data_IF_290356052688
#
_entry.id   IF_290356052688
#
_cell.length_a   1.000
_cell.length_b   1.000
_cell.length_c   1.000
_cell.angle_alpha   90.00
_cell.angle_beta   90.00
_cell.angle_gamma   90.00
#
_symmetry.space_group_name_H-M   'P 1'
#
loop_
_entity.id
_entity.type
_entity.pdbx_description
1 polymer ?
#
# COMPACT_ATOMS: atom_id res chain seq x y z
N UNK A 1 -6.16 1.47 6.87
CA UNK A 1 -6.67 1.75 8.05
C UNK A 1 -7.68 1.64 7.23
N UNK A 2 -8.97 0.84 8.24
CA UNK A 2 -10.04 0.37 8.18
C UNK A 2 -11.00 1.64 7.31
N UNK A 3 -11.66 1.75 6.60
CA UNK A 3 -12.78 3.13 5.42
C UNK A 3 -13.72 2.47 7.00
N UNK A 4 -14.63 3.22 7.78
CA UNK A 4 -15.70 3.26 8.05
C UNK A 4 -17.02 3.60 7.50
N UNK A 5 -17.01 4.09 6.01
CA UNK A 5 -17.83 3.77 5.29
C UNK A 5 -17.93 2.88 4.68
N UNK A 6 -17.14 1.90 4.87
CA UNK A 6 -16.96 0.40 4.43
C UNK A 6 -17.62 -0.73 5.28
N UNK A 7 -18.31 0.11 6.28
CA UNK A 7 -19.56 -0.94 7.31
C UNK A 7 -20.41 -0.89 6.34
N UNK A 8 -20.47 -2.04 5.72
CA UNK A 8 -21.31 -2.71 4.49
C UNK A 8 -22.48 -3.45 5.26
N UNK A 9 -23.67 -3.05 4.52
CA UNK A 9 -24.73 -4.19 4.84
C UNK A 9 -23.82 -5.37 4.28
N UNK A 10 -24.86 -6.17 4.95
CA UNK A 10 -24.68 -7.82 4.68
C UNK A 10 -24.37 -8.12 2.97
N UNK A 11 -25.14 -7.09 2.42
CA UNK A 11 -26.27 -7.20 1.32
C UNK A 11 -24.96 -6.53 0.04
N UNK A 12 -24.36 -5.89 0.42
CA UNK A 12 -22.92 -5.44 -0.32
C UNK A 12 -22.21 -6.34 0.34
N UNK A 13 -21.75 -6.73 1.23
CA UNK A 13 -20.56 -7.95 1.55
C UNK A 13 -20.62 -9.17 0.51
N UNK A 14 -21.94 -9.81 0.33
CA UNK A 14 -22.53 -10.60 -0.87
C UNK A 14 -21.86 -10.27 -1.93
N UNK A 15 -22.05 -8.62 -2.43
CA UNK A 15 -21.64 -8.29 -4.08
C UNK A 15 -20.30 -8.26 -3.71
N UNK A 16 -19.36 -7.84 -2.75
CA UNK A 16 -17.90 -7.59 -2.72
C UNK A 16 -17.08 -9.00 -1.98
N UNK A 17 -16.77 -10.33 -2.58
CA UNK A 17 -16.27 -10.99 -1.86
C UNK A 17 -15.27 -11.15 -1.32
N UNK A 18 -14.11 -9.96 -1.35
CA UNK A 18 -13.09 -8.99 -0.75
C UNK A 18 -13.31 -8.89 0.75
N UNK A 19 -14.43 -8.29 1.05
CA UNK A 19 -14.97 -7.89 1.95
C UNK A 19 -15.24 -9.22 3.39
N UNK A 20 -15.39 -10.51 2.57
CA UNK A 20 -15.70 -11.64 3.21
C UNK A 20 -14.48 -12.50 3.64
N UNK A 21 -13.17 -11.97 3.44
CA UNK A 21 -12.12 -12.59 3.22
C UNK A 21 -11.75 -12.57 4.59
N UNK A 22 -10.94 -13.85 4.73
CA UNK A 22 -9.76 -13.59 6.08
C UNK A 22 -9.28 -12.50 6.90
N UNK A 23 -8.45 -12.02 5.79
CA UNK A 23 -8.24 -10.46 5.98
C UNK A 23 -9.16 -9.40 5.97
N UNK A 24 -8.38 -8.41 6.71
CA UNK A 24 -9.40 -7.30 6.72
C UNK A 24 -9.22 -6.28 5.69
N UNK A 25 -9.66 -5.64 5.06
CA UNK A 25 -9.74 -4.91 3.94
C UNK A 25 -9.50 -3.64 4.47
N UNK A 26 -8.69 -2.63 4.11
CA UNK A 26 -8.57 -1.11 4.56
C UNK A 26 -8.47 -0.47 3.35
N UNK A 27 -8.82 0.79 3.42
CA UNK A 27 -8.65 2.02 2.48
C UNK A 27 -7.95 2.77 2.79
N UNK A 28 -6.56 3.59 2.04
CA UNK A 28 -5.82 4.01 2.09
C UNK A 28 -5.42 4.57 0.35
N UNK A 29 -5.69 6.39 0.84
CA UNK A 29 -5.76 6.99 -0.77
C UNK A 29 -7.16 6.46 -1.91
N UNK A 30 -8.14 6.13 -1.15
CA UNK A 30 -9.08 5.19 -1.82
C UNK A 30 -8.74 4.21 -2.48
N UNK A 31 -7.61 3.18 -1.74
CA UNK A 31 -6.92 2.21 -2.53
C UNK A 31 -7.26 0.88 -1.48
N UNK A 32 -7.82 0.42 -1.88
CA UNK A 32 -8.12 -1.18 -0.96
C UNK A 32 -6.66 -1.83 -0.18
N UNK A 33 -6.23 -2.02 0.13
CA UNK A 33 -4.89 -2.81 1.16
C UNK A 33 -5.44 -3.90 2.33
N UNK A 34 -4.89 -4.95 2.49
CA UNK A 34 -4.70 -5.66 3.14
C UNK A 34 -2.92 -5.51 4.68
N UNK A 35 -3.28 -6.26 5.40
CA UNK A 35 -1.53 -5.96 6.29
C UNK A 35 -1.58 -7.24 6.04
N UNK A 36 -0.08 -7.51 5.55
CA UNK A 36 0.18 -9.13 5.86
C UNK A 36 0.07 -9.49 7.29
N UNK A 37 0.16 -10.97 7.74
CA UNK A 37 0.12 -11.84 8.91
C UNK A 37 1.17 -12.72 8.66
N UNK A 38 2.29 -12.78 9.43
CA UNK A 38 2.87 -14.24 9.81
C UNK A 38 2.77 -15.20 8.85
N UNK A 39 3.60 -15.30 7.93
CA UNK A 39 3.50 -16.94 6.98
C UNK A 39 2.42 -16.62 5.76
N UNK A 40 2.34 -15.39 5.25
CA UNK A 40 1.61 -14.98 4.29
C UNK A 40 2.74 -15.09 3.26
N UNK A 41 1.90 -15.25 1.66
CA UNK A 41 2.25 -14.76 1.06
C UNK A 41 2.09 -14.52 -0.52
N UNK A 42 2.13 -13.68 -1.50
CA UNK A 42 1.80 -13.14 -2.50
C UNK A 42 0.95 -14.37 -3.34
N UNK A 43 1.45 -15.30 -3.24
CA UNK A 43 0.28 -16.31 -3.93
C UNK A 43 -0.62 -16.83 -3.37
N UNK A 44 -0.51 -16.73 -1.88
CA UNK A 44 -1.98 -17.31 -0.99
C UNK A 44 -2.60 -15.68 -1.28
N UNK A 45 -2.22 -14.62 -0.83
CA UNK A 45 -2.92 -13.47 -1.32
C UNK A 45 -3.67 -13.83 -2.30
N UNK A 46 -2.61 -13.47 -3.43
CA UNK A 46 -3.50 -13.54 -4.91
C UNK A 46 -4.59 -14.61 -5.04
N UNK A 47 -4.59 -15.77 -4.38
CA UNK A 47 -5.45 -16.69 -4.86
C UNK A 47 -6.91 -16.11 -3.87
N UNK A 48 -6.52 -15.04 -2.44
CA UNK A 48 -7.76 -15.07 -1.64
C UNK A 48 -8.66 -13.60 -2.02
N UNK A 49 -7.72 -12.74 -3.00
CA UNK A 49 -8.54 -11.78 -3.72
C UNK A 49 -8.40 -11.81 -5.19
N UNK A 50 -8.61 -13.17 -5.80
CA UNK A 50 -8.56 -13.62 -7.08
C UNK A 50 -7.86 -12.50 -8.06
N UNK A 51 -6.61 -12.05 -7.52
CA UNK A 51 -5.00 -11.24 -8.19
C UNK A 51 -4.54 -11.52 -8.66
N UNK A 52 -3.40 -12.05 -9.86
CA UNK A 52 -2.47 -12.67 -10.38
C UNK A 52 -1.79 -11.87 -9.03
N UNK A 53 -0.84 -13.19 -8.29
CA UNK A 53 0.42 -12.56 -7.23
C UNK A 53 1.50 -11.51 -8.16
N UNK A 54 2.04 -11.69 -9.59
CA UNK A 54 2.66 -10.69 -9.87
C UNK A 54 2.07 -9.47 -10.05
N UNK A 55 0.75 -9.40 -10.48
CA UNK A 55 0.26 -8.10 -10.47
C UNK A 55 0.51 -7.15 -8.87
N UNK A 56 0.43 -8.62 -7.88
CA UNK A 56 0.30 -8.07 -6.71
C UNK A 56 1.61 -7.15 -6.69
N UNK A 57 2.85 -7.90 -6.62
CA UNK A 57 4.05 -7.77 -6.66
C UNK A 57 4.06 -6.36 -7.08
N UNK A 58 3.71 -6.08 -8.20
CA UNK A 58 4.13 -4.62 -9.02
C UNK A 58 3.01 -4.01 -8.29
N UNK A 59 1.95 -4.05 -8.24
CA UNK A 59 1.16 -2.90 -7.51
C UNK A 59 1.80 -2.36 -5.76
N UNK A 60 2.93 -3.39 -5.75
CA UNK A 60 3.38 -3.11 -4.46
C UNK A 60 4.90 -2.56 -4.44
N UNK A 61 5.08 -1.78 -5.35
CA UNK A 61 6.54 -1.60 -5.70
C UNK A 61 7.82 -2.65 -5.09
N UNK A 62 7.57 -4.19 -5.25
CA UNK A 62 8.18 -5.04 -4.51
C UNK A 62 8.69 -5.86 -5.42
N UNK A 63 9.74 -6.80 -5.73
CA UNK A 63 10.49 -7.76 -6.05
C UNK A 63 9.63 -8.67 -6.14
N UNK A 64 9.83 -9.82 -6.70
CA UNK A 64 9.12 -11.71 -6.86
C UNK A 64 9.81 -11.94 -5.94
N UNK A 65 10.94 -11.89 -5.47
CA UNK A 65 11.42 -12.65 -4.43
C UNK A 65 11.38 -12.25 -2.73
N UNK A 66 11.07 -11.16 -3.37
CA UNK A 66 10.22 -10.23 -1.60
C UNK A 66 9.61 -11.37 -0.91
N UNK A 67 10.06 -11.77 0.35
CA UNK A 67 9.49 -12.52 1.71
C UNK A 67 8.48 -11.08 2.15
N UNK A 68 7.51 -11.84 2.49
CA UNK A 68 6.24 -10.45 3.32
C UNK A 68 6.37 -10.42 4.76
N UNK A 69 7.09 -9.91 5.41
CA UNK A 69 6.72 -9.47 6.57
C UNK A 69 5.25 -9.42 7.09
N UNK A 70 4.64 -9.59 8.14
CA UNK A 70 4.17 -9.07 9.15
C UNK A 70 4.33 -8.17 9.08
N UNK A 71 3.04 -7.44 8.92
CA UNK A 71 2.57 -5.62 9.04
C UNK A 71 2.82 -5.22 8.06
N UNK A 72 3.53 -5.99 6.49
CA UNK A 72 3.53 -5.46 5.68
C UNK A 72 2.00 -4.76 4.62
N UNK A 73 2.12 -3.64 4.42
CA UNK A 73 0.84 -2.85 3.59
C UNK A 73 0.53 -3.64 2.18
N UNK A 74 0.00 -4.29 1.62
CA UNK A 74 -0.58 -4.88 0.53
C UNK A 74 -1.69 -4.14 -0.06
N UNK A 75 -1.27 -3.60 -0.91
CA UNK A 75 -2.48 -2.73 -1.90
C UNK A 75 -2.87 -4.01 -2.79
N UNK A 76 -4.40 -3.66 -3.49
CA UNK A 76 -4.93 -4.67 -3.90
C UNK A 76 -5.23 -4.59 -5.26
N UNK A 77 -4.93 -2.83 -5.49
CA UNK A 77 -4.68 -2.34 -6.86
C UNK A 77 -3.96 -1.25 -6.86
N UNK A 78 -3.52 -1.04 -7.98
CA UNK A 78 -2.23 0.10 -8.73
C UNK A 78 -2.71 1.17 -7.12
N UNK A 79 -1.36 1.59 -6.63
CA UNK A 79 -1.21 2.60 -6.49
C UNK A 79 -1.52 3.74 -7.01
N UNK A 80 -1.90 5.13 -6.89
CA UNK A 80 -1.76 6.25 -7.17
C UNK A 80 -0.60 7.33 -7.40
N UNK A 81 -0.48 8.34 -8.48
CA UNK A 81 0.54 8.57 -8.42
C UNK A 81 0.93 9.92 -7.48
N UNK A 82 -0.28 10.49 -6.78
CA UNK A 82 0.35 11.58 -5.76
C UNK A 82 -0.38 10.89 -4.20
N UNK A 83 -0.49 12.05 -2.80
CA UNK A 83 -1.26 11.45 -1.75
C UNK A 83 -2.57 12.15 -1.98
N UNK A 84 -4.13 11.56 -0.77
CA UNK A 84 -4.60 11.88 -1.21
C UNK A 84 -4.99 13.63 -0.78
N UNK A 85 -5.65 14.50 -0.21
CA UNK A 85 -5.95 15.33 0.00
C UNK A 85 -6.43 14.81 1.69
N UNK A 86 -5.33 15.18 2.55
CA UNK A 86 -4.80 16.86 3.14
C UNK A 86 -3.38 16.56 2.71
N UNK A 87 -2.73 15.28 2.49
CA UNK A 87 -1.31 14.74 3.07
C UNK A 87 -0.61 15.15 1.34
N UNK A 88 0.12 16.60 1.65
CA UNK A 88 1.00 17.15 1.15
C UNK A 88 2.44 17.02 1.61
N UNK A 89 2.99 16.92 2.71
CA UNK A 89 4.65 16.93 2.91
C UNK A 89 4.78 16.20 4.18
N UNK A 90 5.36 15.16 4.19
CA UNK A 90 5.55 14.07 5.48
C UNK A 90 7.09 14.75 5.41
N UNK A 91 7.27 14.66 6.90
CA UNK A 91 8.61 14.42 7.26
C UNK A 91 9.42 13.50 8.01
N UNK A 92 10.69 13.25 7.42
CA UNK A 92 11.27 11.71 7.63
C UNK A 92 11.20 11.38 8.85
N UNK A 93 11.32 10.14 9.14
CA UNK A 93 11.84 10.11 10.43
C UNK A 93 12.19 8.76 10.61
N UNK A 94 12.81 8.44 11.77
CA UNK A 94 13.84 7.04 11.82
C UNK A 94 13.03 6.09 11.66
N UNK A 95 14.03 5.17 10.91
CA UNK A 95 13.72 3.56 10.40
C UNK A 95 12.53 4.06 8.84
N UNK A 96 12.48 5.42 8.42
CA UNK A 96 11.30 5.19 7.14
C UNK A 96 12.44 5.06 6.25
N UNK A 97 11.62 4.70 5.12
CA UNK A 97 12.39 4.35 3.71
C UNK A 97 11.61 4.94 2.79
N UNK A 98 11.83 5.37 1.69
CA UNK A 98 11.46 5.72 0.23
C UNK A 98 10.01 4.94 0.24
N UNK A 99 9.96 3.36 0.39
CA UNK A 99 8.78 2.35 -0.01
C UNK A 99 8.16 2.72 0.90
N UNK A 100 8.66 2.29 2.04
CA UNK A 100 7.56 2.64 3.36
C UNK A 100 6.86 3.91 3.28
N UNK A 101 7.25 4.77 3.24
CA UNK A 101 6.45 6.29 2.68
C UNK A 101 5.43 5.96 1.83
N UNK A 102 6.21 5.82 0.82
CA UNK A 102 4.89 4.84 -0.48
C UNK A 102 3.88 4.51 -0.21
N UNK A 103 3.88 3.59 0.93
CA UNK A 103 2.95 2.59 0.92
C UNK A 103 1.78 3.03 2.24
N UNK A 104 2.91 3.94 2.78
CA UNK A 104 1.85 4.33 3.55
C UNK A 104 0.59 5.61 3.30
N UNK A 105 1.25 5.91 2.22
CA UNK A 105 0.33 6.85 1.41
C UNK A 105 -0.26 6.83 0.00
N UNK A 106 -0.33 5.83 -0.31
CA UNK A 106 -0.50 5.09 -1.21
C UNK A 106 -0.55 5.64 -2.48
N UNK A 107 0.94 5.87 -2.61
CA UNK A 107 1.67 6.89 -4.09
C UNK A 107 3.03 5.50 -4.30
N UNK A 108 2.71 5.54 -5.96
CA UNK A 108 3.51 4.62 -6.91
C UNK A 108 4.89 5.41 -6.20
N UNK A 109 5.84 4.44 -6.15
CA UNK A 109 7.95 4.89 -5.34
C UNK A 109 7.89 5.75 -6.34
N UNK A 110 8.20 5.53 -8.09
CA UNK A 110 8.47 6.25 -8.96
C UNK A 110 8.09 7.63 -8.94
N UNK A 111 6.97 7.64 -8.72
CA UNK A 111 5.70 8.91 -8.56
C UNK A 111 7.00 9.85 -7.14
N UNK A 112 6.75 8.99 -5.98
CA UNK A 112 7.43 9.44 -5.02
C UNK A 112 8.68 10.03 -4.91
N UNK A 113 9.66 9.41 -6.02
CA UNK A 113 10.82 10.28 -6.23
C UNK A 113 10.68 11.04 -7.13
N UNK A 114 9.80 11.43 -8.09
CA UNK A 114 9.93 11.94 -8.66
C UNK A 114 9.38 13.51 -8.45
N UNK A 115 8.01 13.62 -7.90
CA UNK A 115 7.96 14.47 -7.56
C UNK A 115 8.77 15.31 -6.21
N UNK A 116 9.75 14.40 -5.92
CA UNK A 116 10.80 15.30 -5.16
C UNK A 116 12.15 15.48 -5.41
N UNK A 117 12.20 15.30 -6.87
CA UNK A 117 13.48 15.43 -7.56
C UNK A 117 14.28 14.33 -6.95
N UNK A 118 14.18 13.22 -6.87
CA UNK A 118 14.89 12.20 -6.09
C UNK A 118 15.07 11.12 -7.19
N UNK A 119 16.31 10.50 -7.43
CA UNK A 119 16.65 8.97 -7.64
C UNK A 119 16.35 7.64 -6.65
N UNK A 120 16.46 6.74 -7.56
CA UNK A 120 16.73 5.58 -6.55
C UNK A 120 17.72 5.26 -5.67
N UNK A 121 18.91 6.18 -5.69
CA UNK A 121 20.07 6.30 -4.87
C UNK A 121 19.29 6.97 -3.92
N UNK A 122 18.82 7.80 -3.55
CA UNK A 122 18.23 8.97 -2.51
C UNK A 122 18.22 7.90 -1.57
N UNK A 123 18.61 8.38 -0.13
CA UNK A 123 18.48 7.76 1.13
C UNK A 123 17.52 8.95 2.03
N UNK A 124 16.22 8.39 2.26
CA UNK A 124 15.45 9.60 3.17
C UNK A 124 16.70 10.00 4.83
N UNK A 125 16.73 10.84 5.08
CA UNK A 125 17.31 11.44 6.42
C UNK A 125 16.21 11.93 7.14
N UNK A 126 16.26 11.70 8.60
CA UNK A 126 15.24 12.31 9.64
C UNK A 126 14.97 13.88 9.57
N UNK A 127 14.22 14.46 9.30
CA UNK A 127 13.61 15.79 9.20
C UNK A 127 13.84 16.28 7.82
N UNK A 128 14.45 15.23 6.96
CA UNK A 128 13.98 15.38 5.62
C UNK A 128 12.31 15.89 4.96
N UNK A 129 12.12 16.75 4.61
CA UNK A 129 10.38 17.00 4.06
C UNK A 129 10.52 16.46 3.03
N UNK A 130 9.65 15.60 2.51
CA UNK A 130 8.96 15.23 1.18
C UNK A 130 7.46 15.58 0.71
N UNK A 131 7.41 15.98 -0.37
CA UNK A 131 6.20 16.63 -1.20
C UNK A 131 5.42 14.72 -1.49
N UNK A 132 4.37 15.34 -0.84
CA UNK A 132 3.38 13.66 -1.32
C UNK A 132 2.20 13.85 -2.20
N UNK A 133 2.00 15.33 -3.10
CA UNK A 133 1.32 15.57 -3.51
C UNK A 133 2.33 16.50 -4.48
#
# INVERSE_FOLDING_TARGET
KYDRKGVYSERKLKKNPWLMSPHQVYIANDIAYVVARNGDTFKDLGKEFDISWRKLVKYNDLQRDYTLMEGDIIYLKSKKKKASKPYTVYVVKDGDSMHGISQKYGIRLKNLYKMNRKDGEYVPEIGDRLRLR
#
